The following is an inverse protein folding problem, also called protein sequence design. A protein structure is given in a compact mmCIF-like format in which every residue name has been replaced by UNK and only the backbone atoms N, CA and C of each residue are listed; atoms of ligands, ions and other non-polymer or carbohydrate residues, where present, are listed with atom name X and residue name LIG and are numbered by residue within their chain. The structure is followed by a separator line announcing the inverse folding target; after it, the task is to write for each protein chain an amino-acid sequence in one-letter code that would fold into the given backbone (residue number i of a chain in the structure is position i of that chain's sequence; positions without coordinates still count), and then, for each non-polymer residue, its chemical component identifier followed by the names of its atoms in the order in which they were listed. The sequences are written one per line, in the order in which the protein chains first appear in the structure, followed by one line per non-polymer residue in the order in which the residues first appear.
data_IF_211968447668
#
_entry.id   IF_211968447668
#
_cell.length_a   1.000
_cell.length_b   1.000
_cell.length_c   1.000
_cell.angle_alpha   90.00
_cell.angle_beta   90.00
_cell.angle_gamma   90.00
#
_symmetry.space_group_name_H-M   'P 1'
#
loop_
_entity.id
_entity.type
_entity.pdbx_description
1 polymer ?
#
# COMPACT_ATOMS: atom_id res chain seq x y z
N UNK A 1 11.95 64.92 -22.60
CA UNK A 1 12.82 64.03 -22.65
C UNK A 1 13.04 63.51 -20.96
N UNK A 2 12.57 61.85 -20.75
CA UNK A 2 12.67 61.01 -20.16
C UNK A 2 11.75 59.59 -20.72
N UNK A 3 12.43 58.78 -20.64
CA UNK A 3 11.86 57.38 -20.80
C UNK A 3 10.95 56.94 -19.97
N UNK A 4 9.64 56.51 -21.34
CA UNK A 4 8.89 55.04 -20.36
C UNK A 4 9.02 54.22 -21.63
N UNK A 5 10.00 53.32 -21.31
CA UNK A 5 10.38 52.06 -22.14
C UNK A 5 9.93 50.94 -21.35
N UNK A 6 9.15 49.93 -21.89
CA UNK A 6 8.47 48.53 -21.41
C UNK A 6 7.98 48.36 -20.51
N UNK A 7 7.02 47.80 -20.55
CA UNK A 7 6.52 47.04 -19.30
C UNK A 7 5.06 45.80 -20.67
N UNK A 8 5.86 45.38 -21.47
CA UNK A 8 5.46 43.92 -21.62
C UNK A 8 6.33 43.11 -21.56
N UNK A 9 6.15 41.94 -21.30
CA UNK A 9 6.70 40.42 -20.36
C UNK A 9 7.23 40.58 -18.42
N UNK A 10 6.05 40.49 -18.11
CA UNK A 10 5.52 39.20 -16.89
C UNK A 10 4.19 38.72 -16.99
N UNK A 11 3.73 38.37 -18.09
CA UNK A 11 2.75 37.33 -17.66
C UNK A 11 2.65 36.09 -18.56
N UNK A 12 3.63 35.53 -18.48
CA UNK A 12 4.05 33.87 -19.00
C UNK A 12 4.49 33.10 -18.69
N UNK A 13 4.72 33.63 -17.22
CA UNK A 13 5.38 32.65 -16.32
C UNK A 13 4.74 32.00 -15.02
N UNK A 14 3.01 32.26 -15.03
CA UNK A 14 1.98 31.45 -14.37
C UNK A 14 1.95 29.81 -14.60
N UNK A 15 2.75 29.49 -15.40
CA UNK A 15 2.49 27.79 -15.09
C UNK A 15 3.24 27.62 -13.50
N UNK A 16 2.41 27.45 -12.48
CA UNK A 16 3.04 26.85 -11.50
C UNK A 16 3.12 25.42 -11.71
N UNK A 17 4.38 25.17 -12.49
CA UNK A 17 5.10 24.10 -12.07
C UNK A 17 4.91 23.89 -10.46
N UNK A 18 3.71 22.89 -10.32
CA UNK A 18 4.76 22.54 -8.84
C UNK A 18 5.17 21.20 -9.12
N UNK A 19 6.40 21.73 -9.47
CA UNK A 19 7.60 20.72 -9.39
C UNK A 19 7.42 20.08 -8.03
N UNK A 20 6.66 19.54 -7.54
CA UNK A 20 6.25 18.61 -6.35
C UNK A 20 8.16 17.87 -6.35
N UNK A 21 8.45 18.40 -5.20
CA UNK A 21 10.06 18.07 -4.43
C UNK A 21 10.11 16.38 -4.49
N UNK A 22 10.63 15.79 -5.67
CA UNK A 22 10.59 14.03 -5.14
C UNK A 22 11.45 13.88 -4.13
N UNK A 23 10.41 13.01 -2.93
CA UNK A 23 11.38 12.74 -2.15
C UNK A 23 12.61 11.71 -2.44
N UNK A 24 13.42 11.59 -2.08
CA UNK A 24 14.62 11.42 -2.52
C UNK A 24 15.40 9.97 -2.51
N UNK A 25 14.38 8.89 -1.63
CA UNK A 25 14.18 7.72 -0.75
C UNK A 25 13.27 7.22 -1.24
N UNK A 26 12.76 6.63 -2.20
CA UNK A 26 12.15 5.37 -2.97
C UNK A 26 12.94 3.88 -2.88
N UNK A 27 12.20 3.72 -1.99
CA UNK A 27 12.63 2.03 -1.90
C UNK A 27 12.29 1.20 -3.27
N UNK A 28 13.26 0.96 -4.46
CA UNK A 28 13.19 0.34 -5.55
C UNK A 28 12.87 -1.73 -4.87
N UNK A 29 11.79 -2.02 -5.35
CA UNK A 29 11.42 -3.43 -5.22
C UNK A 29 12.28 -4.09 -5.79
N UNK A 30 13.44 -5.07 -5.46
CA UNK A 30 13.94 -5.86 -6.24
C UNK A 30 13.34 -6.95 -7.32
N UNK A 31 13.15 -6.86 -8.55
CA UNK A 31 12.75 -8.20 -9.24
C UNK A 31 11.25 -7.96 -9.26
N UNK A 32 10.58 -7.03 -9.80
CA UNK A 32 9.39 -7.03 -10.91
C UNK A 32 10.29 -7.50 -12.37
N UNK A 33 9.89 -8.69 -13.21
CA UNK A 33 10.91 -8.50 -14.10
C UNK A 33 10.01 -7.89 -15.00
N UNK A 34 10.79 -7.53 -15.84
CA UNK A 34 10.79 -6.29 -16.98
C UNK A 34 9.70 -6.90 -17.99
N UNK A 35 8.37 -6.57 -17.61
CA UNK A 35 7.23 -7.53 -18.27
C UNK A 35 6.80 -6.42 -19.69
N UNK A 36 7.63 -5.44 -20.31
CA UNK A 36 7.77 -4.21 -21.32
C UNK A 36 6.28 -3.10 -20.68
N UNK A 37 5.40 -3.73 -21.00
CA UNK A 37 4.08 -2.45 -20.43
C UNK A 37 3.31 -3.03 -19.22
N UNK A 38 2.57 -1.87 -18.84
CA UNK A 38 1.43 -1.89 -17.64
C UNK A 38 0.80 -3.03 -18.01
N UNK A 39 -0.25 -2.73 -19.15
CA UNK A 39 -1.36 -3.59 -19.84
C UNK A 39 -0.08 -5.35 -19.47
N UNK A 40 0.58 -5.53 -19.94
CA UNK A 40 0.91 -6.91 -19.66
C UNK A 40 0.74 -7.33 -18.76
N UNK A 41 1.88 -6.60 -17.66
CA UNK A 41 2.02 -6.43 -16.81
C UNK A 41 0.26 -6.95 -15.39
N UNK A 42 -0.42 -6.03 -16.11
CA UNK A 42 -2.01 -6.64 -15.68
C UNK A 42 -2.40 -7.70 -15.96
N UNK A 43 -2.29 -7.97 -17.30
CA UNK A 43 -2.83 -9.40 -17.66
C UNK A 43 -2.12 -10.66 -16.80
N UNK A 44 -0.89 -10.68 -16.52
CA UNK A 44 -0.39 -11.66 -16.10
C UNK A 44 -1.13 -11.14 -14.28
N UNK A 45 -1.04 -10.50 -13.63
CA UNK A 45 -1.39 -10.37 -12.54
C UNK A 45 -2.62 -10.66 -12.43
N UNK A 46 -3.49 -10.96 -12.90
CA UNK A 46 -5.06 -10.99 -13.78
C UNK A 46 -5.16 -12.95 -13.73
N UNK A 47 -4.13 -13.28 -14.63
CA UNK A 47 -3.68 -14.61 -14.91
C UNK A 47 -3.52 -15.40 -13.84
N UNK A 48 -2.71 -15.01 -13.14
CA UNK A 48 -2.44 -14.88 -12.11
C UNK A 48 -3.83 -15.25 -10.35
N UNK A 49 -4.32 -13.94 -10.70
CA UNK A 49 -5.57 -14.11 -9.69
C UNK A 49 -6.66 -14.99 -9.70
N UNK A 50 -7.14 -15.32 -11.38
CA UNK A 50 -7.94 -16.03 -11.55
C UNK A 50 -7.10 -17.96 -11.04
N UNK A 51 -6.05 -17.94 -11.94
CA UNK A 51 -6.07 -19.33 -11.20
C UNK A 51 -5.47 -19.59 -9.38
N UNK A 52 -4.59 -18.84 -8.86
CA UNK A 52 -4.31 -18.56 -7.54
C UNK A 52 -5.30 -18.60 -6.83
N UNK A 53 -6.57 -17.56 -6.74
CA UNK A 53 -7.39 -17.13 -5.84
C UNK A 53 -9.06 -17.75 -6.37
N UNK A 54 -9.10 -18.62 -7.19
CA UNK A 54 -10.01 -19.04 -8.26
C UNK A 54 -10.90 -17.51 -8.61
N UNK A 55 -10.60 -16.63 -9.13
CA UNK A 55 -11.26 -15.53 -9.27
C UNK A 55 -11.83 -15.67 -10.61
N UNK A 56 -12.61 -14.72 -10.86
CA UNK A 56 -14.14 -15.39 -12.19
C UNK A 56 -13.66 -13.57 -12.83
N UNK A 57 -13.00 -13.59 -13.50
CA UNK A 57 -12.61 -12.50 -14.70
C UNK A 57 -11.88 -11.50 -14.22
N UNK A 58 -11.28 -10.47 -14.62
CA UNK A 58 -10.50 -9.14 -14.67
C UNK A 58 -10.27 -8.57 -13.69
N UNK A 59 -9.55 -8.72 -12.36
CA UNK A 59 -9.72 -7.46 -11.18
C UNK A 59 -8.84 -6.64 -11.92
N UNK A 60 -7.85 -6.44 -11.94
CA UNK A 60 -6.75 -5.18 -12.19
C UNK A 60 -7.11 -4.65 -13.73
N UNK A 61 -7.44 -3.36 -14.03
CA UNK A 61 -7.45 -3.15 -15.57
C UNK A 61 -6.50 -1.44 -15.93
N UNK A 62 -6.73 -0.77 -17.13
CA UNK A 62 -5.71 0.18 -16.67
C UNK A 62 -6.58 1.34 -16.35
N UNK A 63 -7.76 1.66 -15.77
CA UNK A 63 -8.65 2.56 -14.94
C UNK A 63 -9.35 1.45 -13.77
N UNK A 64 -9.39 2.44 -12.92
CA UNK A 64 -10.33 1.70 -11.57
C UNK A 64 -11.62 2.18 -11.70
N UNK A 65 -12.41 1.33 -10.53
CA UNK A 65 -14.11 1.48 -10.96
C UNK A 65 -14.54 2.95 -10.99
N UNK A 66 -13.64 3.67 -10.67
CA UNK A 66 -13.88 5.15 -10.98
C UNK A 66 -13.15 5.82 -11.13
N UNK A 67 -12.67 5.44 -12.57
CA UNK A 67 -12.37 5.84 -14.43
C UNK A 67 -10.71 6.81 -13.54
N UNK A 68 -10.41 6.98 -12.79
CA UNK A 68 -8.74 6.76 -12.35
C UNK A 68 -7.96 5.48 -12.96
N UNK A 69 -6.41 6.26 -13.37
CA UNK A 69 -5.57 6.28 -14.39
C UNK A 69 -4.72 5.30 -13.07
N UNK A 70 -4.28 4.42 -13.36
CA UNK A 70 -2.83 3.78 -12.98
C UNK A 70 -1.58 5.14 -12.99
N UNK A 71 -1.37 4.90 -11.75
CA UNK A 71 0.17 5.48 -11.71
C UNK A 71 1.17 5.06 -12.13
N UNK A 72 2.07 4.90 -13.43
CA UNK A 72 2.62 4.49 -13.90
C UNK A 72 4.54 4.89 -13.14
N UNK A 73 4.38 5.91 -12.58
CA UNK A 73 5.71 6.04 -11.66
C UNK A 73 5.58 5.14 -10.50
N UNK A 74 4.75 5.19 -10.06
CA UNK A 74 4.46 3.86 -8.57
C UNK A 74 4.65 2.68 -9.32
N UNK A 75 3.99 2.69 -10.16
CA UNK A 75 4.13 0.88 -10.87
C UNK A 75 5.71 1.06 -11.56
N UNK A 76 6.08 1.83 -12.40
CA UNK A 76 7.61 1.68 -12.79
C UNK A 76 8.60 1.13 -11.31
N UNK A 77 8.53 2.28 -10.29
CA UNK A 77 9.93 2.31 -9.19
C UNK A 77 9.44 1.58 -8.31
N UNK A 78 8.11 0.96 -8.09
CA UNK A 78 7.59 0.05 -7.17
C UNK A 78 6.67 -1.22 -6.97
N UNK A 79 6.84 -1.28 -8.83
CA UNK A 79 5.93 -2.10 -9.01
C UNK A 79 4.42 -2.36 -8.25
N UNK A 80 3.92 -1.03 -8.02
CA UNK A 80 2.50 -0.75 -7.28
C UNK A 80 1.42 -0.67 -8.26
N UNK A 81 0.66 -1.69 -8.23
CA UNK A 81 -0.71 -1.20 -9.24
C UNK A 81 -1.64 -0.66 -8.11
N UNK A 82 -1.56 0.90 -8.22
CA UNK A 82 -2.09 1.75 -7.51
C UNK A 82 -2.72 2.80 -8.66
N UNK A 83 -3.86 3.53 -8.71
CA UNK A 83 -4.80 3.93 -9.12
C UNK A 83 -4.80 6.05 -8.75
N UNK A 84 -4.34 7.05 -9.50
CA UNK A 84 -4.23 7.92 -9.05
C UNK A 84 -3.16 8.52 -9.08
N UNK A 85 -3.29 9.97 -8.06
CA UNK A 85 -2.22 10.43 -7.51
C UNK A 85 -2.10 9.85 -5.72
N UNK A 86 -1.12 10.42 -5.50
CA UNK A 86 -0.82 10.50 -3.46
C UNK A 86 -1.96 11.48 -3.28
N UNK A 87 -2.03 11.29 -2.43
CA UNK A 87 -3.18 12.18 -1.84
C UNK A 87 -3.12 12.49 0.06
N UNK A 88 -3.74 13.57 0.62
CA UNK A 88 -3.87 13.34 2.36
C UNK A 88 -5.41 14.09 2.30
N UNK A 89 -6.15 13.81 2.89
CA UNK A 89 -7.31 13.90 3.39
C UNK A 89 -7.51 14.96 4.24
N UNK A 90 -6.77 15.23 5.38
CA UNK A 90 -6.35 16.20 6.36
C UNK A 90 -4.51 16.54 6.18
N UNK A 91 -4.10 17.72 7.01
CA UNK A 91 -2.72 18.25 6.46
C UNK A 91 -1.99 16.96 7.83
N UNK A 92 -2.20 16.49 8.71
CA UNK A 92 -1.94 15.12 9.36
C UNK A 92 -1.65 13.66 8.31
N UNK A 93 -2.33 13.79 7.29
CA UNK A 93 -1.90 12.87 6.37
C UNK A 93 -0.64 13.30 5.32
N UNK A 94 0.36 13.98 5.56
CA UNK A 94 1.09 14.36 4.64
C UNK A 94 2.14 14.50 5.89
N UNK A 95 3.05 13.68 6.34
CA UNK A 95 3.97 13.77 7.27
C UNK A 95 5.44 13.27 7.10
N UNK A 96 6.74 13.76 7.14
CA UNK A 96 7.75 13.04 6.71
C UNK A 96 8.20 13.06 4.98
N UNK A 97 7.30 14.01 4.07
CA UNK A 97 7.11 13.95 2.76
C UNK A 97 6.58 12.87 2.21
N UNK A 98 6.12 12.22 3.07
CA UNK A 98 4.80 11.10 2.32
C UNK A 98 3.68 11.35 3.36
N UNK A 99 2.67 10.99 1.72
CA UNK A 99 1.51 10.86 1.54
C UNK A 99 1.05 9.95 2.20
N UNK A 100 -0.49 10.14 3.64
CA UNK A 100 -0.66 8.44 3.72
C UNK A 100 -1.32 7.74 3.00
N UNK A 101 -1.75 8.38 1.98
CA UNK A 101 -2.64 7.56 0.88
C UNK A 101 -1.84 7.57 -0.49
N UNK A 102 -1.53 6.43 -1.29
CA UNK A 102 -0.65 6.46 -2.52
C UNK A 102 -1.31 6.95 -3.75
N UNK A 103 -2.95 6.44 -3.58
CA UNK A 103 -3.94 6.51 -4.31
C UNK A 103 -5.01 5.61 -4.36
N UNK A 104 -5.29 4.90 -5.07
CA UNK A 104 -6.60 4.00 -4.65
C UNK A 104 -6.36 3.00 -5.37
N UNK A 105 -7.27 1.73 -4.75
CA UNK A 105 -7.40 0.25 -5.24
C UNK A 105 -8.23 0.41 -6.57
N UNK A 106 -8.25 -0.98 -7.03
CA UNK A 106 -8.90 -1.13 -8.10
C UNK A 106 -10.77 -1.03 -7.91
N UNK A 107 -11.16 -0.84 -6.78
CA UNK A 107 -12.52 -0.60 -6.18
C UNK A 107 -12.54 0.57 -5.91
N UNK A 108 -11.46 1.24 -5.98
CA UNK A 108 -11.51 3.06 -5.07
C UNK A 108 -11.48 3.02 -3.83
N UNK A 109 -11.29 2.39 -2.57
CA UNK A 109 -10.61 2.25 -1.87
C UNK A 109 -9.18 3.21 -1.40
N UNK A 110 -9.13 3.57 -0.49
CA UNK A 110 -7.48 4.24 -0.48
C UNK A 110 -6.72 3.01 -0.19
N UNK A 111 -5.78 3.69 -1.09
CA UNK A 111 -4.67 2.99 -1.05
C UNK A 111 -3.61 3.20 0.02
N UNK A 112 -3.10 2.72 1.43
CA UNK A 112 -2.28 3.47 2.14
C UNK A 112 -1.36 3.15 2.04
N UNK A 113 0.23 4.00 2.72
CA UNK A 113 1.75 3.69 2.57
C UNK A 113 2.18 3.34 3.35
N UNK A 114 3.09 2.51 3.00
CA UNK A 114 3.81 1.58 4.41
C UNK A 114 4.68 2.21 4.68
N UNK A 115 5.18 3.68 3.89
CA UNK A 115 6.36 4.35 4.28
C UNK A 115 5.59 5.09 5.10
N UNK A 116 4.22 5.17 5.32
CA UNK A 116 3.76 6.51 5.86
C UNK A 116 4.41 6.47 7.93
N UNK A 117 4.37 7.09 8.05
CA UNK A 117 4.56 6.95 10.15
C UNK A 117 3.42 6.62 10.93
N UNK A 118 3.59 5.88 11.62
CA UNK A 118 3.10 5.52 12.52
C UNK A 118 2.27 7.03 13.41
N UNK A 119 0.72 6.64 13.59
CA UNK A 119 0.13 7.81 14.51
C UNK A 119 0.84 7.95 15.65
N UNK A 120 0.83 7.14 16.60
CA UNK A 120 1.43 7.47 17.41
C UNK A 120 2.86 5.92 17.63
N UNK A 121 3.60 6.34 18.18
CA UNK A 121 4.99 5.27 18.30
C UNK A 121 4.49 4.75 19.63
N UNK A 122 4.35 3.40 19.61
CA UNK A 122 3.96 2.49 20.27
C UNK A 122 5.05 1.62 20.91
N UNK A 123 5.61 1.15 22.57
CA UNK A 123 6.90 0.31 22.55
C UNK A 123 5.94 -1.12 22.26
N UNK A 124 7.59 -1.93 21.64
CA UNK A 124 7.66 -3.43 20.72
C UNK A 124 7.54 -3.18 19.67
N UNK A 125 8.37 -4.73 18.90
CA UNK A 125 7.80 -4.66 17.50
C UNK A 125 6.22 -5.46 17.27
N UNK A 126 5.82 -5.03 15.75
CA UNK A 126 4.64 -5.64 15.50
C UNK A 126 4.61 -7.11 15.83
N UNK A 127 5.14 -8.16 16.04
CA UNK A 127 4.89 -9.40 16.47
C UNK A 127 4.36 -9.44 18.29
N UNK A 128 4.83 -8.33 18.69
CA UNK A 128 4.10 -8.07 20.03
C UNK A 128 2.71 -7.10 20.14
N UNK A 129 2.28 -6.74 19.42
CA UNK A 129 1.41 -6.17 19.52
C UNK A 129 0.17 -6.55 19.81
N UNK A 130 -0.84 -6.07 20.84
CA UNK A 130 -2.09 -6.74 20.61
C UNK A 130 -2.83 -6.52 19.49
N UNK A 131 -3.13 -7.14 18.30
CA UNK A 131 -3.12 -6.98 17.05
C UNK A 131 -4.86 -7.53 17.34
N UNK A 132 -5.87 -6.61 16.69
CA UNK A 132 -7.14 -6.85 16.80
C UNK A 132 -7.55 -8.28 15.79
N UNK A 133 -8.19 -9.18 16.30
CA UNK A 133 -8.60 -10.39 15.59
C UNK A 133 -10.02 -10.14 14.45
N UNK A 134 -10.09 -10.37 13.11
CA UNK A 134 -10.97 -10.87 12.11
C UNK A 134 -11.87 -9.06 12.00
N UNK A 135 -10.45 -7.94 11.38
CA UNK A 135 -10.69 -6.75 11.66
C UNK A 135 -12.11 -6.36 10.25
N UNK A 136 -12.47 -7.15 9.22
CA UNK A 136 -13.39 -6.82 8.09
C UNK A 136 -14.62 -7.61 9.42
N UNK A 137 -14.90 -7.81 10.14
CA UNK A 137 -16.02 -8.24 10.62
C UNK A 137 -16.88 -6.94 11.90
N UNK A 138 -15.78 -6.01 11.91
CA UNK A 138 -15.99 -5.13 13.11
C UNK A 138 -16.35 -3.66 12.44
N UNK A 139 -16.93 -2.68 12.98
CA UNK A 139 -17.15 -1.41 12.43
C UNK A 139 -16.17 -0.73 12.86
N UNK A 140 -14.87 -0.42 12.20
CA UNK A 140 -13.65 0.41 12.77
C UNK A 140 -13.84 1.72 12.01
N UNK A 141 -14.06 3.28 12.59
CA UNK A 141 -14.25 4.08 11.51
C UNK A 141 -12.34 4.58 11.11
N UNK A 142 -12.34 4.14 10.00
CA UNK A 142 -11.14 4.33 9.25
C UNK A 142 -11.23 5.85 8.56
N UNK A 143 -10.36 6.64 8.91
CA UNK A 143 -10.86 8.44 8.52
C UNK A 143 -12.29 8.78 8.14
N UNK A 144 -12.79 8.73 8.90
CA UNK A 144 -14.02 9.07 8.45
C UNK A 144 -15.08 8.23 7.37
N UNK A 145 -14.80 7.17 7.70
CA UNK A 145 -15.20 6.08 6.74
C UNK A 145 -15.22 5.41 7.53
N UNK A 146 -16.58 4.39 7.64
CA UNK A 146 -16.49 2.87 8.08
C UNK A 146 -15.81 2.16 7.70
N UNK A 147 -14.63 1.03 7.89
CA UNK A 147 -13.90 0.07 7.24
C UNK A 147 -14.73 -0.19 6.31
N UNK A 148 -14.57 0.13 4.78
CA UNK A 148 -15.15 -0.38 3.91
C UNK A 148 -15.37 -1.53 3.37
N UNK A 149 -15.96 -1.85 3.62
CA UNK A 149 -16.51 -3.08 3.20
C UNK A 149 -16.32 -3.23 1.29
N UNK A 150 -14.98 -4.00 1.48
CA UNK A 150 -14.41 -4.11 -0.15
C UNK A 150 -14.87 -5.43 -0.92
N UNK A 151 -14.49 -5.58 -1.57
CA UNK A 151 -14.87 -7.00 -2.81
C UNK A 151 -14.33 -7.85 -2.52
N UNK A 152 -13.15 -7.71 -1.92
CA UNK A 152 -12.17 -9.08 -0.95
C UNK A 152 -13.16 -9.66 0.18
N UNK A 153 -13.74 -8.92 1.08
CA UNK A 153 -15.01 -9.48 1.80
C UNK A 153 -15.46 -10.44 1.37
N UNK A 154 -16.09 -10.28 0.05
CA UNK A 154 -16.60 -11.63 -0.76
C UNK A 154 -16.16 -12.32 -1.22
N UNK A 155 -14.86 -12.39 -1.54
CA UNK A 155 -13.99 -12.81 -2.07
C UNK A 155 -13.38 -14.17 -0.97
N UNK A 156 -13.68 -13.87 0.01
CA UNK A 156 -13.15 -15.05 0.85
C UNK A 156 -11.67 -14.76 1.12
N UNK A 157 -10.83 -13.68 0.55
CA UNK A 157 -9.53 -14.08 1.08
C UNK A 157 -8.89 -13.66 2.75
N UNK A 158 -9.67 -12.53 2.86
CA UNK A 158 -9.67 -12.22 4.71
C UNK A 158 -9.16 -13.34 5.11
N UNK A 159 -8.71 -13.99 5.93
CA UNK A 159 -8.32 -15.09 7.12
C UNK A 159 -7.81 -16.31 6.69
N UNK A 160 -7.26 -15.90 5.12
CA UNK A 160 -6.72 -17.28 4.26
C UNK A 160 -5.68 -17.42 5.14
N UNK A 161 -4.78 -18.83 4.55
CA UNK A 161 -3.59 -19.10 5.53
C UNK A 161 -2.65 -18.81 4.24
N UNK A 162 -3.06 -18.96 2.77
CA UNK A 162 -2.66 -18.51 1.52
C UNK A 162 -1.70 -17.27 1.73
N UNK A 163 -2.47 -16.72 2.47
CA UNK A 163 -1.87 -15.16 2.30
C UNK A 163 -0.86 -14.71 3.78
N UNK A 164 0.00 -15.58 4.38
CA UNK A 164 0.77 -15.43 5.97
C UNK A 164 2.00 -15.01 5.21
N UNK A 165 2.15 -15.93 4.67
CA UNK A 165 4.01 -16.13 4.17
C UNK A 165 4.04 -14.41 3.63
N UNK A 166 3.36 -14.22 2.25
CA UNK A 166 2.97 -12.43 1.58
C UNK A 166 3.22 -11.64 2.78
N UNK A 167 2.40 -11.91 3.86
CA UNK A 167 2.07 -11.07 4.94
C UNK A 167 3.35 -10.34 5.61
N UNK A 168 4.01 -11.98 5.85
CA UNK A 168 5.02 -12.04 7.30
C UNK A 168 6.54 -11.47 6.47
N UNK A 169 6.44 -12.05 4.52
CA UNK A 169 7.59 -11.19 4.21
C UNK A 169 7.48 -9.76 3.73
N UNK A 170 6.32 -9.49 3.42
CA UNK A 170 6.13 -7.57 3.25
C UNK A 170 6.10 -6.83 4.19
N UNK A 171 6.07 -7.34 5.83
CA UNK A 171 6.39 -6.61 6.91
C UNK A 171 7.93 -6.80 6.97
N UNK A 172 8.48 -7.76 7.14
CA UNK A 172 9.84 -7.80 7.03
C UNK A 172 10.58 -7.00 6.22
N UNK A 173 10.30 -6.84 4.96
CA UNK A 173 10.76 -6.31 3.74
C UNK A 173 10.95 -4.53 4.58
N UNK A 174 9.83 -4.20 4.53
CA UNK A 174 9.57 -2.90 5.15
C UNK A 174 9.94 -1.98 6.59
N UNK A 175 9.83 -3.20 6.95
CA UNK A 175 10.04 -2.90 8.75
C UNK A 175 10.76 -3.40 9.68
N UNK A 176 11.70 -4.21 8.93
CA UNK A 176 12.61 -5.00 9.80
C UNK A 176 14.42 -4.26 10.02
N UNK A 177 14.09 -3.41 9.26
CA UNK A 177 15.59 -2.82 9.17
C UNK A 177 15.23 -1.25 10.14
N UNK A 178 14.09 -0.69 10.45
CA UNK A 178 13.08 -0.19 11.37
C UNK A 178 13.02 -0.60 12.89
N UNK A 179 13.44 -1.97 12.90
CA UNK A 179 13.37 -2.44 14.17
C UNK A 179 12.49 -3.14 14.60
N UNK A 180 10.90 -2.54 13.63
CA UNK A 180 9.67 -3.03 13.87
C UNK A 180 9.39 -4.34 13.63
N UNK A 181 10.12 -5.23 13.37
CA UNK A 181 9.59 -6.42 12.72
C UNK A 181 10.88 -7.33 12.38
N UNK A 182 11.10 -8.77 12.71
CA UNK A 182 12.15 -9.65 12.62
C UNK A 182 13.08 -9.24 11.02
N UNK A 183 14.03 -9.95 10.63
CA UNK A 183 14.60 -9.83 9.43
C UNK A 183 14.67 -11.03 8.96
N UNK A 184 14.30 -11.47 7.70
CA UNK A 184 13.97 -12.54 7.24
C UNK A 184 15.44 -13.63 7.46
N UNK A 185 15.20 -14.53 7.52
CA UNK A 185 16.03 -15.81 7.90
C UNK A 185 16.60 -15.81 9.30
N UNK A 186 16.06 -15.18 10.13
CA UNK A 186 15.87 -15.03 11.23
C UNK A 186 15.45 -15.60 12.21
N UNK A 187 15.51 -16.54 13.49
CA UNK A 187 14.74 -17.68 14.29
C UNK A 187 13.69 -16.63 14.56
N UNK A 188 13.31 -14.99 15.06
CA UNK A 188 12.34 -14.89 15.67
C UNK A 188 11.35 -14.01 14.29
N UNK A 189 12.05 -14.13 13.04
CA UNK A 189 11.01 -14.16 11.86
C UNK A 189 10.52 -15.29 11.33
N UNK A 190 10.77 -16.99 11.80
CA UNK A 190 10.55 -18.58 11.35
C UNK A 190 9.64 -18.17 12.52
N UNK A 191 9.62 -17.70 13.52
CA UNK A 191 8.90 -17.41 14.83
C UNK A 191 7.70 -16.98 14.20
N UNK A 192 7.64 -15.64 13.82
CA UNK A 192 6.90 -14.66 13.49
C UNK A 192 5.79 -15.58 12.45
N UNK A 193 6.56 -15.86 11.47
CA UNK A 193 6.12 -16.67 10.71
C UNK A 193 4.88 -18.23 10.84
N UNK A 194 5.36 -19.01 11.35
CA UNK A 194 5.02 -20.25 11.71
C UNK A 194 4.28 -20.21 12.96
N UNK A 195 4.02 -19.48 14.04
CA UNK A 195 3.48 -19.32 15.07
C UNK A 195 2.68 -18.10 15.24
N UNK A 196 2.29 -17.37 14.35
CA UNK A 196 1.19 -15.72 14.45
C UNK A 196 0.55 -15.84 13.22
N UNK A 197 -0.93 -16.30 13.30
CA UNK A 197 -2.03 -16.47 12.13
C UNK A 197 -1.89 -14.98 11.65
N UNK A 198 -0.83 -14.48 10.70
CA UNK A 198 -1.14 -12.93 10.53
C UNK A 198 -2.74 -12.46 9.61
N UNK A 199 -2.78 -13.43 8.25
CA UNK A 199 -4.31 -13.43 7.95
C UNK A 199 -5.12 -13.18 8.45
N UNK A 200 -5.77 -13.33 10.65
CA UNK A 200 -6.28 -13.08 11.08
C UNK A 200 -6.52 -11.69 11.67
N UNK A 201 -5.54 -10.70 11.11
CA UNK A 201 -4.93 -9.62 11.33
C UNK A 201 -5.39 -8.81 11.20
N UNK A 202 -5.37 -8.80 9.67
CA UNK A 202 -5.21 -7.98 7.82
C UNK A 202 -6.23 -7.87 7.59
N UNK A 203 -6.83 -6.67 7.26
CA UNK A 203 -8.01 -6.59 6.52
C UNK A 203 -7.27 -6.31 4.74
N UNK A 204 -7.49 -6.96 4.07
CA UNK A 204 -6.99 -7.00 2.79
C UNK A 204 -8.23 -5.80 1.90
N UNK A 205 -7.20 -4.95 1.23
CA UNK A 205 -7.85 -4.09 0.66
C UNK A 205 -7.15 -4.03 -1.06
N UNK A 206 -6.26 -5.06 -1.24
CA UNK A 206 -5.97 -5.43 -2.59
C UNK A 206 -4.84 -6.68 -2.25
N UNK A 207 -5.14 -7.80 -2.75
CA UNK A 207 -4.29 -9.00 -2.88
C UNK A 207 -2.76 -8.53 -2.97
N UNK A 208 -2.01 -9.74 -2.55
CA UNK A 208 -0.53 -9.68 -3.72
C UNK A 208 -1.19 -10.64 -4.61
N UNK A 209 0.22 -10.54 -5.86
CA UNK A 209 -0.20 -11.24 -7.18
C UNK A 209 1.50 -11.46 -7.23
N UNK A 210 0.83 -12.11 -8.26
CA UNK A 210 2.68 -13.36 -8.99
C UNK A 210 3.93 -12.55 -8.80
N UNK A 211 3.46 -10.94 -9.14
CA UNK A 211 4.43 -10.16 -9.35
C UNK A 211 4.67 -8.54 -8.80
N UNK A 212 3.00 -8.21 -8.22
CA UNK A 212 2.66 -7.19 -7.72
C UNK A 212 2.23 -7.02 -6.53
N UNK A 213 2.57 -5.96 -5.45
CA UNK A 213 2.18 -6.26 -4.00
C UNK A 213 1.10 -5.96 -3.25
N UNK A 214 0.89 -6.31 -2.51
CA UNK A 214 -0.51 -6.37 -1.94
C UNK A 214 -0.85 -5.08 -1.21
N UNK A 215 -1.75 -5.06 -0.59
CA UNK A 215 -1.68 -3.84 0.54
C UNK A 215 -2.97 -4.33 1.63
N UNK A 216 -2.67 -4.24 2.53
CA UNK A 216 -3.95 -4.54 3.58
C UNK A 216 -3.50 -3.34 5.18
N UNK A 217 -4.60 -3.39 6.22
CA UNK A 217 -4.52 -2.66 7.75
C UNK A 217 -4.62 -3.81 8.28
N UNK A 218 -3.74 -3.51 9.41
CA UNK A 218 -4.51 -4.18 10.49
C UNK A 218 -4.32 -2.91 11.82
N UNK A 219 -5.12 -3.36 12.87
CA UNK A 219 -5.26 -2.44 13.79
C UNK A 219 -4.69 -3.51 15.37
N UNK A 220 -4.11 -2.44 15.61
CA UNK A 220 -3.72 -3.22 17.13
C UNK A 220 -4.22 -1.64 18.43
N UNK A 221 -4.36 -2.68 19.75
CA UNK A 221 -5.19 -1.33 20.95
C UNK A 221 -3.98 -1.23 21.33
N UNK A 222 -4.59 -0.62 22.52
CA UNK A 222 -3.82 0.04 23.24
C UNK A 222 -4.18 0.36 24.70
N UNK A 223 -3.65 1.22 25.98
CA UNK A 223 -4.26 2.03 26.53
C UNK A 223 -5.16 3.30 26.11
N UNK A 224 -4.34 3.52 25.08
CA UNK A 224 -5.19 5.46 24.81
C UNK A 224 -5.92 4.70 23.74
N UNK A 225 -6.09 4.12 23.31
CA UNK A 225 -7.20 4.08 21.82
C UNK A 225 -6.43 2.69 21.14
N UNK A 226 -7.42 2.66 19.87
CA UNK A 226 -7.30 1.76 19.00
C UNK A 226 -6.39 2.63 17.33
N UNK A 227 -5.21 2.15 17.37
CA UNK A 227 -4.38 2.66 16.30
C UNK A 227 -4.29 1.62 14.97
N UNK A 228 -3.81 1.66 13.76
CA UNK A 228 -4.12 1.31 12.55
C UNK A 228 -2.37 1.11 12.14
N UNK A 229 -1.97 0.28 11.34
CA UNK A 229 -1.00 -0.05 10.40
C UNK A 229 -1.47 -0.48 9.02
N UNK A 230 -0.59 0.19 8.18
CA UNK A 230 -0.49 -0.53 6.66
C UNK A 230 0.28 -1.92 6.87
N UNK A 231 -0.01 -2.52 5.99
CA UNK A 231 0.25 -4.17 6.11
C UNK A 231 0.29 -4.55 4.65
N UNK A 232 1.91 -4.05 4.26
CA UNK A 232 2.31 -4.28 2.92
C UNK A 232 2.42 -5.82 2.75
N UNK A 233 2.39 -6.47 1.35
CA UNK A 233 2.17 -7.95 1.27
C UNK A 233 2.87 -8.40 0.02
N UNK A 234 3.95 -8.89 -0.08
CA UNK A 234 4.82 -9.33 -0.99
C UNK A 234 4.44 -10.39 -2.10
N UNK A 235 5.14 -9.74 -3.34
CA UNK A 235 4.54 -10.59 -4.12
C UNK A 235 4.47 -12.01 -3.86
N UNK A 236 3.72 -12.83 -4.23
CA UNK A 236 3.36 -14.53 -4.30
C UNK A 236 5.07 -15.33 -4.44
N UNK A 237 5.90 -14.88 -5.49
CA UNK A 237 7.18 -15.54 -5.89
C UNK A 237 8.33 -14.13 -5.64
N UNK A 238 7.61 -13.39 -4.59
CA UNK A 238 9.20 -12.75 -4.25
C UNK A 238 10.49 -13.86 -3.77
N UNK A 239 11.68 -14.06 -4.47
CA UNK A 239 12.33 -14.61 -3.58
C UNK A 239 12.88 -13.77 -2.45
N UNK A 240 13.74 -14.70 -1.66
CA UNK A 240 13.79 -14.95 -0.55
C UNK A 240 15.67 -14.31 -0.39
#
# INVERSE_FOLDING_TARGET
MKKITALIIIAVFLITNTAYARPSNYYIVPNAPYIGNVENFIKLQNDFIKDYYNYTGDYFKIKNKNNKDINTWLFETRGLLVYGQPFALEERDYRNGYYRFLGYTMYDDYYTNELFPDDVVTPGRFDQKNWVGNPWDKEYIFRGKTIPWNYFDNLIINGKPILRESIVKGMAYFYADEGKFPKIGTPEYENAKNNIEWEKYVHVFQPPTKYAWGVGIAWHQTNEGTYYKTIPMAPILMPV
#
